data_IF_341608287554
#
_entry.id   IF_341608287554
#
_cell.length_a   1.000
_cell.length_b   1.000
_cell.length_c   1.000
_cell.angle_alpha   90.00
_cell.angle_beta   90.00
_cell.angle_gamma   90.00
#
_symmetry.space_group_name_H-M   'P 1'
#
loop_
_entity.id
_entity.type
_entity.pdbx_description
1 polymer ?
#
# COMPACT_ATOMS: atom_id res chain seq x y z
N UNK A 1 -13.02 2.98 -20.28
CA UNK A 1 -13.31 2.96 -18.48
C UNK A 1 -12.79 2.18 -18.55
N UNK A 2 -11.26 2.78 -17.18
CA UNK A 2 -10.08 1.64 -16.82
C UNK A 2 -10.09 1.62 -15.56
N UNK A 3 -10.34 -0.08 -15.53
CA UNK A 3 -10.52 -0.45 -14.82
C UNK A 3 -9.69 -1.54 -13.96
N UNK A 4 -9.09 -1.44 -12.52
CA UNK A 4 -7.98 -2.34 -12.49
C UNK A 4 -8.45 -3.04 -10.66
N UNK A 5 -8.79 -4.18 -10.80
CA UNK A 5 -9.59 -4.77 -9.47
C UNK A 5 -8.14 -5.97 -9.13
N UNK A 6 -7.88 -5.73 -8.36
CA UNK A 6 -6.65 -6.80 -7.54
C UNK A 6 -7.59 -7.47 -6.43
N UNK A 7 -8.55 -7.51 -6.01
CA UNK A 7 -9.71 -8.33 -4.94
C UNK A 7 -8.98 -10.06 -4.90
N UNK A 8 -9.12 -10.60 -6.53
CA UNK A 8 -8.80 -11.70 -6.28
C UNK A 8 -7.40 -12.21 -5.77
N UNK A 9 -6.62 -11.50 -6.61
CA UNK A 9 -5.00 -11.22 -6.15
C UNK A 9 -4.42 -11.63 -4.93
N UNK A 10 -5.25 -10.45 -3.85
CA UNK A 10 -5.12 -10.56 -2.46
C UNK A 10 -5.90 -11.06 -1.99
N UNK A 11 -7.16 -11.77 -2.18
CA UNK A 11 -6.99 -13.00 -1.42
C UNK A 11 -6.12 -14.43 -1.68
N UNK A 12 -6.05 -14.39 -2.37
CA UNK A 12 -5.25 -15.67 -2.74
C UNK A 12 -3.74 -15.67 -2.44
N UNK A 13 -2.65 -14.16 -1.80
CA UNK A 13 -1.67 -14.16 -1.55
C UNK A 13 -2.04 -13.69 0.02
N UNK A 14 -2.83 -13.14 0.67
CA UNK A 14 -3.31 -12.99 2.21
C UNK A 14 -2.57 -14.62 3.10
N UNK A 15 -2.38 -13.82 3.74
CA UNK A 15 -1.59 -14.91 5.22
C UNK A 15 -1.60 -14.58 6.15
N UNK A 16 -2.39 -15.14 7.42
CA UNK A 16 -2.35 -15.00 8.37
C UNK A 16 -1.83 -15.84 9.77
N UNK A 17 -0.89 -15.65 10.27
CA UNK A 17 -0.36 -16.65 11.03
C UNK A 17 -0.82 -16.63 12.49
N UNK A 18 -1.36 -15.88 13.17
CA UNK A 18 -2.23 -15.80 14.46
C UNK A 18 -3.56 -14.38 14.53
N UNK A 19 -4.09 -14.39 15.26
CA UNK A 19 -5.65 -13.64 15.81
C UNK A 19 -5.41 -11.91 15.45
N UNK A 20 -3.58 -11.73 15.54
CA UNK A 20 -3.30 -10.47 15.79
C UNK A 20 -3.24 -9.63 14.61
N UNK A 21 -3.05 -10.98 13.75
CA UNK A 21 -2.57 -10.29 12.16
C UNK A 21 -3.93 -9.56 11.37
N UNK A 22 -3.62 -8.67 10.79
CA UNK A 22 -4.59 -8.07 9.55
C UNK A 22 -3.91 -7.33 8.46
N UNK A 23 -4.41 -7.22 7.68
CA UNK A 23 -4.26 -6.13 6.26
C UNK A 23 -5.12 -4.97 6.73
N UNK A 24 -3.94 -3.62 6.24
CA UNK A 24 -4.86 -2.64 6.67
C UNK A 24 -5.35 -1.95 5.05
N UNK A 25 -6.29 -1.85 4.71
CA UNK A 25 -7.27 -1.26 3.15
C UNK A 25 -7.77 0.27 3.61
N UNK A 26 -7.39 1.04 2.79
CA UNK A 26 -7.72 2.48 3.15
C UNK A 26 -8.30 2.95 1.91
N UNK A 27 -9.03 4.07 1.50
CA UNK A 27 -9.91 4.24 0.96
C UNK A 27 -9.42 5.91 0.66
N UNK A 28 -8.80 6.29 -0.34
CA UNK A 28 -8.37 7.79 -0.96
C UNK A 28 -8.16 8.27 -2.03
N UNK A 29 -9.23 9.93 -1.79
CA UNK A 29 -9.08 10.59 -3.07
C UNK A 29 -8.11 10.98 -3.05
N UNK A 30 -7.17 11.06 -4.54
CA UNK A 30 -6.08 11.53 -4.73
C UNK A 30 -5.85 12.92 -4.69
N UNK A 31 -5.42 13.89 -4.62
CA UNK A 31 -5.11 15.12 -4.86
C UNK A 31 -4.70 15.84 -6.25
N UNK A 32 -3.93 14.52 -7.00
CA UNK A 32 -3.14 14.45 -8.17
C UNK A 32 -4.33 14.27 -9.35
N UNK A 33 -5.78 13.42 -8.71
CA UNK A 33 -6.93 13.33 -9.58
C UNK A 33 -7.94 14.51 -10.42
N UNK A 34 -7.76 15.79 -9.86
CA UNK A 34 -8.22 16.52 -10.21
C UNK A 34 -9.72 17.21 -9.42
N UNK A 35 -10.06 16.34 -8.45
CA UNK A 35 -11.45 16.24 -7.73
C UNK A 35 -11.26 16.87 -6.18
N UNK A 36 -10.46 17.63 -6.21
CA UNK A 36 -10.38 18.70 -4.72
C UNK A 36 -10.59 19.65 -5.62
N UNK A 37 -11.73 20.05 -5.09
CA UNK A 37 -12.33 21.43 -4.93
C UNK A 37 -11.23 22.15 -4.16
N UNK A 38 -10.70 23.18 -4.66
CA UNK A 38 -10.05 23.92 -4.26
C UNK A 38 -9.79 24.63 -3.12
N UNK A 39 -9.50 23.12 -2.14
CA UNK A 39 -9.18 23.76 -0.24
C UNK A 39 -8.58 24.98 -0.46
N UNK A 40 -9.13 26.13 0.97
CA UNK A 40 -9.00 27.09 0.69
C UNK A 40 -7.03 27.67 0.83
N UNK A 41 -6.43 26.45 0.50
CA UNK A 41 -4.75 26.31 0.83
C UNK A 41 -3.80 26.01 -0.51
N UNK A 42 -4.45 25.33 -1.52
CA UNK A 42 -3.36 25.17 -2.44
C UNK A 42 -2.86 23.42 -2.71
N UNK A 43 -3.04 22.84 -1.10
CA UNK A 43 -2.19 21.68 -1.18
C UNK A 43 -3.18 21.00 -1.50
N UNK A 44 -2.67 20.07 -2.87
CA UNK A 44 -3.34 18.54 -3.75
C UNK A 44 -3.16 17.69 -2.36
N UNK A 45 -3.29 17.35 -1.25
CA UNK A 45 -3.49 16.59 -0.08
C UNK A 45 -4.45 15.22 -0.72
N UNK A 46 -4.15 13.89 -0.56
CA UNK A 46 -4.89 13.34 -0.38
C UNK A 46 -5.79 13.36 0.83
N UNK A 47 -7.16 12.82 0.59
CA UNK A 47 -8.39 12.89 1.58
C UNK A 47 -8.43 11.40 1.78
N UNK A 48 -8.30 10.77 2.89
CA UNK A 48 -8.74 9.44 3.64
C UNK A 48 -10.71 9.34 3.54
N UNK A 49 -11.08 8.75 3.33
CA UNK A 49 -12.61 8.75 3.08
C UNK A 49 -12.66 7.62 4.18
N UNK A 50 -12.15 6.49 4.15
CA UNK A 50 -12.67 4.78 4.69
C UNK A 50 -11.27 3.72 5.45
N UNK A 51 -10.77 3.88 5.92
CA UNK A 51 -10.38 2.21 6.65
C UNK A 51 -11.08 0.80 6.48
N UNK A 52 -10.20 -0.02 6.39
CA UNK A 52 -10.44 -1.49 7.08
C UNK A 52 -9.16 -1.87 7.21
N UNK A 53 -9.75 -2.80 8.34
CA UNK A 53 -8.89 -4.10 9.10
C UNK A 53 -9.02 -4.74 9.08
N UNK A 54 -8.50 -6.11 7.73
CA UNK A 54 -8.70 -7.09 7.02
C UNK A 54 -8.44 -8.65 7.88
N UNK A 55 -9.05 -8.79 8.18
CA UNK A 55 -8.56 -10.07 9.01
C UNK A 55 -8.43 -11.63 8.63
N UNK A 56 -9.28 -11.62 7.21
CA UNK A 56 -9.26 -12.76 6.53
C UNK A 56 -9.77 -12.73 4.59
N UNK A 57 -9.32 -13.60 4.66
CA UNK A 57 -9.86 -13.25 2.73
C UNK A 57 -11.74 -13.48 2.57
N UNK A 58 -11.94 -13.93 3.33
CA UNK A 58 -13.30 -13.68 3.89
C UNK A 58 -14.01 -12.44 4.19
N UNK A 59 -13.13 -12.20 5.16
CA UNK A 59 -13.25 -10.94 5.66
C UNK A 59 -13.64 -9.45 4.28
N UNK A 60 -12.17 -10.00 3.88
CA UNK A 60 -12.04 -8.86 2.66
C UNK A 60 -13.27 -9.11 1.35
N UNK A 61 -13.54 -10.46 0.92
CA UNK A 61 -14.96 -11.12 0.38
C UNK A 61 -16.25 -9.75 0.70
N UNK A 62 -16.52 -10.24 2.15
CA UNK A 62 -18.03 -9.37 2.33
C UNK A 62 -17.69 -8.09 2.41
N UNK A 63 -16.62 -7.16 2.30
CA UNK A 63 -16.47 -5.86 2.31
C UNK A 63 -16.20 -5.62 0.49
N UNK A 64 -15.78 -6.28 -0.43
CA UNK A 64 -15.22 -5.80 -1.32
C UNK A 64 -16.66 -5.00 -2.20
N UNK A 65 -17.65 -5.21 -2.44
CA UNK A 65 -18.85 -4.60 -2.88
C UNK A 65 -19.04 -3.29 -2.45
N UNK A 66 -18.45 -2.86 -0.79
CA UNK A 66 -18.78 -1.64 -0.36
C UNK A 66 -17.10 -0.58 -0.27
N UNK A 67 -16.63 -1.51 -0.48
CA UNK A 67 -15.43 -0.74 -1.09
C UNK A 67 -15.27 0.03 -2.44
N UNK A 68 -15.76 -1.36 -3.46
CA UNK A 68 -16.22 -0.68 -5.04
C UNK A 68 -16.75 0.18 -4.93
N UNK A 69 -18.21 0.61 -4.44
CA UNK A 69 -19.61 0.90 -4.17
C UNK A 69 -18.80 2.53 -3.71
N UNK A 70 -18.12 2.40 -2.50
CA UNK A 70 -17.52 3.99 -2.24
C UNK A 70 -16.54 4.46 -3.18
N UNK A 71 -15.06 3.53 -3.88
CA UNK A 71 -14.61 3.98 -4.76
C UNK A 71 -15.23 4.39 -5.68
N UNK A 72 -16.28 4.34 -6.56
CA UNK A 72 -16.99 4.49 -7.59
C UNK A 72 -17.68 5.95 -6.87
N UNK A 73 -18.75 6.02 -6.00
CA UNK A 73 -19.64 6.88 -5.41
C UNK A 73 -18.50 8.26 -5.46
N UNK A 74 -17.68 8.54 -4.83
CA UNK A 74 -16.59 9.39 -4.83
C UNK A 74 -15.19 9.48 -5.47
N UNK A 75 -15.39 8.77 -6.69
CA UNK A 75 -14.16 8.43 -7.33
C UNK A 75 -12.78 8.64 -6.40
N UNK A 76 -12.82 7.60 -5.73
CA UNK A 76 -11.48 7.14 -4.96
C UNK A 76 -10.79 6.05 -5.52
N UNK A 77 -9.94 6.04 -5.04
CA UNK A 77 -9.15 4.24 -5.18
C UNK A 77 -8.66 4.06 -3.85
N UNK A 78 -9.36 2.28 -3.54
CA UNK A 78 -8.30 1.82 -2.40
C UNK A 78 -7.01 1.33 -2.50
N UNK A 79 -6.27 1.08 -1.87
CA UNK A 79 -5.51 0.93 -1.43
C UNK A 79 -5.05 0.09 -0.33
N UNK A 80 -4.50 -1.03 -0.59
CA UNK A 80 -3.51 -2.01 0.60
C UNK A 80 -2.12 -2.30 0.67
N UNK A 81 -2.09 -2.00 2.17
CA UNK A 81 -0.51 -2.63 2.32
C UNK A 81 -0.19 -3.72 2.56
N UNK A 82 0.15 -4.46 1.40
CA UNK A 82 1.24 -5.86 1.10
C UNK A 82 1.61 -6.51 2.46
N UNK A 83 2.54 -5.75 3.49
CA UNK A 83 3.29 -6.31 4.63
C UNK A 83 2.22 -6.06 5.52
N UNK A 84 1.80 -7.41 6.30
CA UNK A 84 0.75 -7.66 7.41
C UNK A 84 1.44 -6.95 8.72
N UNK A 85 -0.03 -6.33 9.30
CA UNK A 85 0.50 -5.56 10.48
C UNK A 85 -0.02 -6.19 11.92
N UNK A 86 0.15 -6.30 13.02
CA UNK A 86 -0.27 -6.76 13.95
C UNK A 86 -1.13 -5.82 15.27
N UNK A 87 -1.77 -5.84 15.88
CA UNK A 87 -2.79 -4.97 16.73
C UNK A 87 -1.81 -4.95 17.74
N UNK A 88 -1.16 -5.41 18.35
CA UNK A 88 -0.19 -5.61 19.31
C UNK A 88 0.92 -4.29 19.03
N UNK A 89 1.45 -4.40 17.75
CA UNK A 89 2.19 -3.09 17.14
C UNK A 89 1.82 -2.10 16.43
N UNK A 90 0.55 -2.18 16.46
CA UNK A 90 -0.66 -1.00 16.08
C UNK A 90 -0.78 -0.42 17.12
N UNK A 91 -0.67 -0.58 18.44
CA UNK A 91 -1.41 -0.61 19.89
C UNK A 91 -0.08 0.44 20.15
N UNK A 92 1.13 -0.37 20.40
CA UNK A 92 2.17 0.39 20.92
C UNK A 92 2.74 1.87 20.22
N UNK A 93 2.65 1.78 18.89
CA UNK A 93 2.38 2.81 17.84
C UNK A 93 1.97 3.72 18.02
N UNK A 94 0.66 3.57 18.51
CA UNK A 94 -1.01 4.15 18.52
C UNK A 94 -0.42 5.18 20.37
N UNK A 95 0.06 4.17 21.00
CA UNK A 95 0.31 4.77 22.14
C UNK A 95 1.33 5.65 22.05
N UNK A 96 2.20 5.62 21.67
CA UNK A 96 3.10 6.58 21.45
C UNK A 96 2.74 7.85 20.66
N UNK A 97 2.45 7.65 19.36
CA UNK A 97 1.74 8.78 18.95
C UNK A 97 0.55 9.72 19.71
N UNK A 98 -0.20 8.47 20.07
CA UNK A 98 -1.16 9.86 21.07
C UNK A 98 -0.55 10.41 22.35
N UNK A 99 0.25 9.45 23.08
CA UNK A 99 1.09 10.65 23.99
C UNK A 99 1.52 11.98 23.59
N UNK A 100 2.81 11.80 22.25
CA UNK A 100 3.08 12.86 21.72
C UNK A 100 2.27 14.16 21.33
N UNK A 101 0.97 13.62 20.55
CA UNK A 101 0.01 14.37 20.06
C UNK A 101 -0.55 14.97 21.06
N UNK A 102 -0.79 14.36 21.77
CA UNK A 102 -1.91 14.99 22.65
C UNK A 102 -0.97 15.81 23.61
N UNK A 103 0.16 15.49 24.21
CA UNK A 103 1.08 16.60 24.72
C UNK A 103 1.42 17.93 24.54
N UNK A 104 1.30 17.81 22.64
CA UNK A 104 1.77 18.80 21.85
C UNK A 104 0.54 20.19 21.20
N UNK A 105 -0.57 19.65 22.24
CA UNK A 105 -2.31 19.74 21.47
C UNK A 105 -2.68 20.34 20.04
N UNK A 106 -2.43 18.64 19.44
CA UNK A 106 -2.50 18.75 18.14
C UNK A 106 -3.51 17.84 17.84
N UNK A 107 -4.76 18.61 18.53
CA UNK A 107 -6.30 17.57 17.49
C UNK A 107 -6.65 17.03 16.74
N UNK A 108 -6.03 17.41 15.35
CA UNK A 108 -5.68 17.25 14.25
C UNK A 108 -4.77 15.57 14.14
N UNK A 109 -4.18 15.82 14.49
CA UNK A 109 -2.78 14.61 15.17
C UNK A 109 -3.63 13.32 15.45
N UNK A 110 -4.23 14.25 17.12
CA UNK A 110 -5.24 12.78 17.43
C UNK A 110 -6.45 11.90 16.91
N UNK A 111 -7.40 12.53 16.14
CA UNK A 111 -7.62 12.16 15.09
C UNK A 111 -7.72 11.16 14.34
N UNK A 112 -6.17 10.95 13.79
CA UNK A 112 -5.44 10.49 12.82
C UNK A 112 -4.67 9.15 13.60
N UNK A 113 -4.35 9.12 14.44
CA UNK A 113 -3.65 8.37 15.51
C UNK A 113 -3.56 6.95 15.06
N UNK A 114 -5.09 6.34 15.10
CA UNK A 114 -5.07 5.09 14.38
C UNK A 114 -4.62 4.91 13.05
N UNK A 115 -4.92 4.93 12.43
CA UNK A 115 -4.92 5.25 10.71
C UNK A 115 -3.05 5.75 10.49
N UNK A 116 -2.48 6.41 10.97
CA UNK A 116 -1.03 6.73 11.21
C UNK A 116 0.22 5.30 11.87
N UNK A 117 -0.61 5.12 13.13
CA UNK A 117 -0.18 3.85 13.64
C UNK A 117 -0.05 2.48 12.62
N UNK A 118 -1.41 2.33 12.34
CA UNK A 118 -1.50 1.16 11.15
C UNK A 118 -0.76 1.25 9.66
N UNK A 119 -0.42 2.55 9.08
CA UNK A 119 0.52 3.14 8.15
C UNK A 119 1.71 2.52 8.53
N UNK A 120 2.14 3.11 9.80
CA UNK A 120 3.60 2.74 9.64
C UNK A 120 4.11 1.32 10.48
N UNK A 121 3.62 0.94 11.22
CA UNK A 121 3.37 -0.21 11.85
C UNK A 121 3.44 -1.44 10.86
N UNK A 122 3.76 -2.47 10.64
CA UNK A 122 4.06 -4.15 10.23
C UNK A 122 4.88 -4.58 11.41
N UNK A 123 4.64 -6.28 10.67
CA UNK A 123 5.83 -7.35 11.45
C UNK A 123 6.34 -7.65 10.72
N UNK A 124 7.77 -7.55 11.31
CA UNK A 124 8.74 -7.06 11.17
C UNK A 124 9.14 -8.28 10.20
N UNK A 125 9.24 -9.50 10.06
CA UNK A 125 9.41 -10.81 9.58
C UNK A 125 8.09 -10.85 8.84
N UNK A 126 7.74 -10.22 7.89
CA UNK A 126 6.65 -10.06 6.79
C UNK A 126 6.58 -8.65 6.10
N UNK A 127 7.65 -8.32 6.71
CA UNK A 127 8.32 -7.34 5.46
C UNK A 127 8.05 -7.32 4.36
N UNK A 128 7.57 -6.20 3.06
CA UNK A 128 7.44 -6.29 2.04
C UNK A 128 7.70 -5.05 1.49
N UNK A 129 8.82 -5.10 0.10
CA UNK A 129 8.49 -3.88 -0.69
C UNK A 129 7.74 -3.50 -1.73
N UNK A 130 7.08 -2.38 -2.35
CA UNK A 130 6.53 -2.06 -3.48
C UNK A 130 7.94 -1.25 -4.18
N UNK A 131 7.98 -2.26 -5.43
CA UNK A 131 9.08 -1.52 -6.12
C UNK A 131 7.50 -1.12 -6.99
N UNK A 132 7.39 0.54 -7.53
CA UNK A 132 6.75 0.99 -8.55
C UNK A 132 7.58 1.57 -10.07
N UNK A 133 6.60 0.65 -10.51
CA UNK A 133 7.02 0.94 -12.40
C UNK A 133 6.03 1.22 -12.92
N UNK A 134 6.61 2.40 -13.70
CA UNK A 134 5.43 2.80 -14.42
C UNK A 134 5.42 2.38 -15.86
N UNK A 135 4.52 2.96 -16.45
CA UNK A 135 4.27 2.43 -17.65
C UNK A 135 5.45 1.74 -18.61
N UNK A 136 6.53 2.45 -18.86
CA UNK A 136 7.30 2.42 -19.74
C UNK A 136 8.63 0.83 -19.14
N UNK A 137 8.69 0.76 -17.58
CA UNK A 137 9.03 -0.26 -17.32
C UNK A 137 8.24 -1.33 -17.17
N UNK A 138 6.73 -1.65 -16.75
CA UNK A 138 5.96 -2.03 -16.98
C UNK A 138 5.66 -3.26 -17.72
N UNK A 139 5.94 -2.70 -18.94
CA UNK A 139 6.13 -3.83 -20.16
C UNK A 139 7.15 -5.17 -19.74
N UNK A 140 6.52 -6.33 -20.42
CA UNK A 140 6.73 -7.60 -20.10
C UNK A 140 8.39 -7.95 -19.96
N UNK A 141 9.29 -7.34 -21.11
CA UNK A 141 10.74 -7.18 -21.10
C UNK A 141 11.63 -7.18 -20.09
N UNK A 142 11.33 -5.30 -19.82
CA UNK A 142 11.41 -4.39 -18.97
C UNK A 142 11.56 -4.86 -17.53
N UNK A 143 10.13 -5.40 -17.25
CA UNK A 143 9.74 -6.05 -15.75
C UNK A 143 10.55 -7.40 -15.42
N UNK A 144 10.80 -8.30 -16.68
CA UNK A 144 11.50 -9.64 -16.59
C UNK A 144 12.89 -9.38 -16.17
N UNK A 145 13.37 -8.24 -16.37
CA UNK A 145 15.05 -7.92 -16.32
C UNK A 145 14.81 -7.39 -14.92
N UNK A 146 14.23 -6.30 -14.75
CA UNK A 146 14.31 -5.87 -13.21
C UNK A 146 14.05 -6.65 -12.24
N UNK A 147 13.03 -7.62 -12.74
CA UNK A 147 12.67 -8.99 -11.39
C UNK A 147 13.99 -9.73 -11.58
N UNK A 148 14.46 -10.63 -12.65
CA UNK A 148 15.84 -11.29 -12.34
C UNK A 148 16.87 -10.32 -12.00
N UNK A 149 16.95 -9.09 -12.50
CA UNK A 149 18.38 -8.32 -11.42
C UNK A 149 18.37 -8.30 -10.40
N UNK A 150 16.96 -8.16 -9.61
CA UNK A 150 16.43 -8.28 -8.02
C UNK A 150 17.05 -9.43 -7.47
N UNK A 151 16.48 -10.53 -8.09
CA UNK A 151 16.88 -12.07 -7.90
C UNK A 151 18.01 -12.12 -7.95
N UNK A 152 18.91 -11.96 -8.58
CA UNK A 152 20.24 -12.51 -8.67
C UNK A 152 21.26 -11.83 -8.35
N UNK A 153 21.35 -10.31 -8.44
CA UNK A 153 22.17 -9.05 -8.00
C UNK A 153 22.03 -8.28 -7.03
N UNK A 154 20.83 -8.46 -5.74
CA UNK A 154 20.94 -8.24 -5.14
C UNK A 154 20.95 -9.22 -3.83
N UNK A 155 21.14 -8.33 -2.35
CA UNK A 155 21.37 -9.17 -1.48
C UNK A 155 19.90 -9.67 -0.85
N UNK A 156 19.85 -10.68 -0.37
CA UNK A 156 20.25 -11.55 0.28
C UNK A 156 20.17 -12.77 -0.82
N UNK A 157 21.33 -13.46 -1.58
CA UNK A 157 21.09 -14.03 -2.75
C UNK A 157 20.53 -15.47 -2.64
N UNK A 158 20.26 -16.13 -1.40
CA UNK A 158 19.81 -17.36 -1.18
C UNK A 158 18.16 -17.45 -1.01
N UNK A 159 17.33 -16.09 -1.26
CA UNK A 159 16.11 -16.03 -0.87
C UNK A 159 15.27 -15.89 -2.04
N UNK A 160 14.41 -16.26 -2.83
CA UNK A 160 13.60 -16.01 -3.59
C UNK A 160 12.67 -14.70 -2.82
N UNK A 161 13.16 -13.14 -3.78
CA UNK A 161 13.06 -12.43 -2.98
C UNK A 161 11.09 -11.69 -4.18
N UNK A 162 11.30 -11.82 -5.16
CA UNK A 162 9.86 -11.39 -5.75
C UNK A 162 8.71 -12.10 -4.77
N UNK A 163 7.15 -11.79 -4.75
CA UNK A 163 6.55 -12.93 -3.96
C UNK A 163 5.39 -12.14 -5.57
N UNK A 164 5.10 -11.63 -5.98
CA UNK A 164 3.82 -11.06 -6.65
C UNK A 164 3.68 -9.46 -7.35
N UNK A 165 2.84 -9.40 -8.58
CA UNK A 165 3.24 -8.32 -9.36
C UNK A 165 1.30 -8.03 -9.10
N UNK A 166 1.45 -6.62 -8.88
CA UNK A 166 -0.23 -6.07 -8.73
C UNK A 166 -0.02 -4.64 -9.86
N UNK A 167 -0.62 -5.21 -10.66
CA UNK A 167 -1.38 -3.97 -11.95
C UNK A 167 -1.88 -2.66 -11.00
N UNK A 168 -1.43 -1.51 -11.77
CA UNK A 168 -2.07 -0.54 -10.99
C UNK A 168 -2.29 0.45 -12.21
N UNK A 169 -3.02 1.73 -12.05
CA UNK A 169 -3.85 2.13 -12.52
C UNK A 169 -3.01 2.92 -14.30
N UNK A 170 -1.66 3.41 -13.83
CA UNK A 170 -0.12 3.39 -15.26
C UNK A 170 0.91 2.78 -14.81
N UNK A 171 0.97 1.64 -14.71
CA UNK A 171 2.38 0.39 -14.12
C UNK A 171 1.72 -1.08 -13.91
N UNK A 172 2.81 -1.09 -12.96
CA UNK A 172 2.95 -2.59 -11.76
C UNK A 172 3.61 -2.41 -10.82
N UNK A 173 3.57 -2.67 -10.03
CA UNK A 173 4.09 -3.20 -8.55
C UNK A 173 4.62 -3.94 -8.73
N UNK A 174 5.91 -4.25 -8.34
CA UNK A 174 6.70 -5.92 -7.98
C UNK A 174 6.53 -5.71 -6.35
N UNK A 175 5.93 -6.83 -5.50
CA UNK A 175 5.90 -6.96 -4.19
C UNK A 175 6.95 -8.14 -3.82
N UNK A 176 8.12 -7.53 -3.10
CA UNK A 176 9.44 -8.12 -2.99
C UNK A 176 9.73 -8.21 -1.33
N UNK A 177 10.26 -9.17 -0.99
CA UNK A 177 10.92 -8.92 0.23
C UNK A 177 11.77 -8.26 0.24
N UNK A 178 12.50 -7.90 1.55
CA UNK A 178 13.59 -7.23 1.99
C UNK A 178 14.99 -7.23 1.07
N UNK A 179 15.37 -6.16 0.83
CA UNK A 179 16.55 -6.74 -0.66
C UNK A 179 17.62 -5.39 -0.58
N UNK A 180 18.89 -5.74 -0.26
CA UNK A 180 20.21 -4.77 -0.63
C UNK A 180 19.43 -3.14 -1.48
N UNK A 181 18.89 -2.31 -1.42
CA UNK A 181 18.23 -1.71 -2.37
C UNK A 181 19.39 -0.43 -3.04
N UNK A 182 20.69 -0.35 -2.53
CA UNK A 182 21.94 0.53 -3.30
C UNK A 182 22.29 -0.10 -4.19
N UNK A 183 22.77 -1.08 -4.74
CA UNK A 183 22.77 -1.95 -5.90
C UNK A 183 21.76 -1.65 -6.87
N UNK A 184 20.43 -1.84 -6.69
CA UNK A 184 19.43 -1.73 -6.67
C UNK A 184 19.30 -0.27 -7.64
N UNK A 185 19.26 0.65 -7.04
CA UNK A 185 19.25 2.16 -7.18
C UNK A 185 20.19 2.98 -8.12
N UNK A 186 21.43 2.19 -7.78
CA UNK A 186 22.57 2.70 -8.63
C UNK A 186 22.09 1.84 -10.30
N UNK A 187 21.58 0.76 -10.73
CA UNK A 187 21.25 0.60 -12.26
C UNK A 187 19.79 1.20 -12.22
N UNK A 188 18.95 1.32 -11.61
CA UNK A 188 17.58 1.43 -11.93
C UNK A 188 17.42 3.22 -11.27
N UNK A 189 17.93 4.36 -11.35
CA UNK A 189 17.66 5.24 -9.76
C UNK A 189 16.35 6.07 -10.63
N UNK A 190 16.01 6.02 -11.85
CA UNK A 190 14.50 6.17 -11.99
C UNK A 190 13.10 5.20 -11.07
N UNK A 191 13.25 4.13 -11.13
CA UNK A 191 12.28 3.12 -10.32
C UNK A 191 12.59 3.10 -8.16
N UNK A 192 11.44 3.33 -8.06
CA UNK A 192 11.01 4.12 -6.39
C UNK A 192 10.92 2.71 -5.92
N UNK A 193 12.01 3.09 -5.17
CA UNK A 193 11.59 1.28 -4.25
C UNK A 193 11.16 2.22 -2.77
N UNK A 194 9.60 1.50 -2.27
CA UNK A 194 8.77 1.65 -1.66
C UNK A 194 8.89 0.82 0.00
N UNK A 195 9.40 0.93 1.08
CA UNK A 195 9.55 0.02 1.99
C UNK A 195 8.71 0.07 2.98
N UNK A 196 7.67 0.38 3.06
CA UNK A 196 6.16 0.38 3.63
C UNK A 196 4.98 1.31 3.00
N UNK A 197 5.17 1.35 1.53
CA UNK A 197 3.76 2.01 0.94
C UNK A 197 3.05 1.01 1.01
N UNK A 198 1.29 1.38 0.68
CA UNK A 198 -0.18 0.43 0.16
C UNK A 198 0.26 0.49 -0.96
N UNK A 199 0.05 -0.30 -2.08
CA UNK A 199 -0.37 -0.64 -3.15
C UNK A 199 -1.96 -0.56 -3.55
N UNK A 200 -2.14 -0.52 -5.08
CA UNK A 200 -3.80 -0.18 -5.33
C UNK A 200 -4.10 -1.59 -5.51
N UNK A 201 -5.54 -1.67 -4.51
CA UNK A 201 -6.40 -2.87 -4.54
C UNK A 201 -7.40 -2.63 -5.74
N UNK A 202 -8.20 -1.55 -5.35
CA UNK A 202 -8.80 -0.94 -6.44
C UNK A 202 -9.11 0.55 -7.11
N UNK A 203 -9.62 0.37 -8.71
CA UNK A 203 -9.57 1.50 -8.90
C UNK A 203 -10.22 1.76 -10.20
N UNK A 204 -11.42 2.36 -10.28
CA UNK A 204 -12.26 3.02 -11.22
C UNK A 204 -12.09 4.44 -11.77
N UNK A 205 -11.86 4.46 -13.18
CA UNK A 205 -11.44 5.54 -13.84
C UNK A 205 -13.10 5.78 -13.98
N UNK A 206 -13.78 7.08 -13.70
CA UNK A 206 -15.01 7.83 -14.57
C UNK A 206 -14.52 8.73 -15.70
N UNK A 207 -15.32 8.86 -16.23
CA UNK A 207 -14.97 9.51 -17.56
C UNK A 207 -15.50 10.91 -17.10
#
# INVERSE_FOLDING_TARGET
>A
MKIVDNFELFKSVMKFDSEDDFYFVQILIRGKDGHTEQGVNGNNKNRLIKIYTIKSAEHLSRVEDEIKAICHAVNARAYIHPSRRSFREVANEMFRNFTQTFLSHNDVGLKGCYSTACGKSFVTKHKLYVIDLDEEFAETSKLNEIAQFIEEECEPFDTLKLQYIVPTAHGKHLICKPFNTAKFGQKYPEVDVHKNNPTLLYFEALN
#
